data_IF_790715514732
#
_entry.id   IF_790715514732
#
_cell.length_a   1.000
_cell.length_b   1.000
_cell.length_c   1.000
_cell.angle_alpha   90.00
_cell.angle_beta   90.00
_cell.angle_gamma   90.00
#
_symmetry.space_group_name_H-M   'P 1'
#
loop_
_entity.id
_entity.type
_entity.pdbx_description
1 polymer ?
#
# COMPACT_ATOMS: atom_id res chain seq x y z
N UNK A 1 4.71 13.74 -18.32
CA UNK A 1 5.01 13.66 -16.47
C UNK A 1 4.96 11.67 -16.75
N UNK A 2 5.70 11.31 -15.67
CA UNK A 2 5.98 9.98 -15.56
C UNK A 2 5.36 9.90 -14.31
N UNK A 3 4.40 8.38 -14.43
CA UNK A 3 4.55 7.60 -12.96
C UNK A 3 4.37 6.23 -12.70
N UNK A 4 4.74 5.82 -11.38
CA UNK A 4 4.45 4.79 -11.20
C UNK A 4 3.70 4.04 -10.56
N UNK A 5 2.67 3.34 -10.90
CA UNK A 5 1.58 2.85 -10.13
C UNK A 5 1.97 1.19 -9.63
N UNK A 6 1.99 0.63 -7.76
CA UNK A 6 2.19 -0.01 -7.56
C UNK A 6 1.20 -1.30 -7.37
N UNK A 7 1.48 -2.66 -7.93
CA UNK A 7 0.01 -3.53 -7.78
C UNK A 7 -0.78 -3.33 -8.89
N UNK A 8 -0.64 -2.98 -10.15
CA UNK A 8 -1.83 -2.61 -10.96
C UNK A 8 -1.73 -3.30 -12.12
N UNK A 9 -1.52 -4.65 -11.80
CA UNK A 9 -1.79 -6.00 -13.03
C UNK A 9 -3.74 -5.69 -12.91
N UNK A 10 -4.15 -5.36 -12.34
CA UNK A 10 -5.59 -5.82 -11.36
C UNK A 10 -6.39 -4.38 -10.57
N UNK A 11 -7.77 -4.63 -10.40
CA UNK A 11 -8.53 -3.71 -9.84
C UNK A 11 -7.99 -2.58 -9.46
N UNK A 12 -8.31 -1.44 -8.68
CA UNK A 12 -8.01 -0.13 -8.21
C UNK A 12 -6.29 0.48 -9.26
N UNK A 13 -5.61 -0.62 -9.03
CA UNK A 13 -4.25 0.11 -9.84
C UNK A 13 -4.39 -0.29 -10.86
N UNK A 14 -5.16 -0.97 -12.10
CA UNK A 14 -5.60 -1.25 -13.20
C UNK A 14 -5.79 -0.11 -13.71
N UNK A 15 -7.26 0.59 -12.98
CA UNK A 15 -7.75 1.67 -13.03
C UNK A 15 -7.38 3.09 -12.99
N UNK A 16 -6.70 3.13 -12.06
CA UNK A 16 -5.66 4.34 -11.86
C UNK A 16 -4.38 4.38 -12.96
N UNK A 17 -4.11 3.11 -13.60
CA UNK A 17 -3.43 3.32 -14.59
C UNK A 17 -3.59 4.27 -16.33
N UNK A 18 -5.44 3.36 -16.23
CA UNK A 18 -5.92 3.42 -17.19
C UNK A 18 -6.67 5.07 -17.29
N UNK A 19 -6.62 5.72 -16.53
CA UNK A 19 -7.46 7.07 -16.17
C UNK A 19 -5.58 8.33 -15.90
N UNK A 20 -4.50 7.83 -16.09
CA UNK A 20 -3.70 8.77 -15.82
C UNK A 20 -2.89 8.55 -17.47
N UNK A 21 -3.23 7.55 -18.14
CA UNK A 21 -2.77 7.34 -19.44
C UNK A 21 -4.15 7.76 -20.22
N UNK A 22 -4.91 8.36 -19.94
CA UNK A 22 -5.67 9.42 -20.80
C UNK A 22 -5.74 10.47 -20.43
N UNK A 23 -5.29 10.81 -19.37
CA UNK A 23 -4.36 12.57 -19.11
C UNK A 23 -3.17 12.19 -19.56
N UNK A 24 -2.80 11.42 -20.51
CA UNK A 24 -1.68 11.64 -21.25
C UNK A 24 -0.44 11.37 -20.77
N UNK A 25 -0.68 10.97 -19.48
CA UNK A 25 0.44 10.69 -18.59
C UNK A 25 1.63 8.98 -18.77
N UNK A 26 3.04 9.15 -19.11
CA UNK A 26 3.23 7.83 -19.23
C UNK A 26 3.05 7.04 -17.76
N UNK A 27 3.03 6.00 -17.75
CA UNK A 27 2.76 4.93 -16.58
C UNK A 27 3.74 3.83 -16.77
N UNK A 28 4.80 3.64 -15.68
CA UNK A 28 5.30 2.51 -15.67
C UNK A 28 3.79 1.41 -14.67
N UNK A 29 3.51 0.47 -15.49
CA UNK A 29 2.50 -0.77 -14.52
C UNK A 29 3.41 -1.24 -13.91
N UNK A 30 3.33 -1.95 -12.73
CA UNK A 30 4.11 -2.48 -11.91
C UNK A 30 2.85 -3.66 -11.30
N UNK A 31 3.60 -5.03 -11.06
CA UNK A 31 3.27 -6.09 -10.65
C UNK A 31 4.08 -6.95 -9.67
N UNK A 32 3.70 -7.83 -9.23
CA UNK A 32 4.77 -8.90 -8.34
C UNK A 32 5.18 -10.41 -9.50
N UNK A 33 4.08 -10.26 -10.83
CA UNK A 33 4.12 -11.30 -11.52
C UNK A 33 4.20 -10.91 -12.53
N UNK A 34 5.13 -11.28 -13.53
CA UNK A 34 5.24 -10.67 -14.48
C UNK A 34 4.28 -11.25 -15.69
N UNK A 35 3.89 -12.32 -15.88
CA UNK A 35 2.85 -12.56 -16.81
C UNK A 35 1.50 -11.84 -16.43
N UNK A 36 1.19 -11.69 -15.76
CA UNK A 36 -0.44 -11.02 -15.32
C UNK A 36 0.24 -9.54 -15.31
N UNK A 37 1.56 -8.69 -15.24
CA UNK A 37 1.62 -7.59 -15.74
C UNK A 37 1.39 -7.12 -16.66
N UNK A 38 2.07 -7.95 -17.81
CA UNK A 38 2.48 -7.95 -19.41
C UNK A 38 0.98 -8.09 -19.82
N UNK A 39 0.08 -9.19 -19.44
CA UNK A 39 -1.36 -9.67 -19.53
C UNK A 39 -2.02 -7.91 -19.46
N UNK A 40 -2.00 -6.96 -18.60
CA UNK A 40 -2.12 -6.04 -18.09
C UNK A 40 -2.16 -4.75 -18.97
N UNK A 41 -0.86 -4.30 -19.02
CA UNK A 41 -0.02 -3.69 -20.73
C UNK A 41 -1.66 -4.17 -21.64
N UNK A 42 -1.25 -5.48 -22.10
CA UNK A 42 -1.63 -5.68 -23.07
C UNK A 42 -3.54 -4.98 -23.48
N UNK A 43 -3.75 -5.31 -22.19
CA UNK A 43 -5.37 -4.46 -22.15
C UNK A 43 -5.67 -3.42 -21.95
N UNK A 44 -4.32 -2.50 -21.57
CA UNK A 44 -4.83 -1.16 -21.84
C UNK A 44 -4.45 -0.50 -22.68
N UNK A 45 -3.23 -1.06 -23.58
CA UNK A 45 -3.34 -1.08 -25.25
C UNK A 45 -4.34 -1.57 -26.05
N UNK A 46 -5.60 -2.42 -25.49
CA UNK A 46 -6.48 -2.81 -26.36
C UNK A 46 -7.42 -1.37 -25.86
N UNK A 47 -8.01 -0.71 -26.91
CA UNK A 47 -8.69 0.77 -26.74
C UNK A 47 -8.03 1.56 -27.25
N UNK A 48 -6.88 2.29 -27.34
CA UNK A 48 -6.09 2.85 -28.14
C UNK A 48 -4.35 3.38 -28.78
N UNK A 49 -4.65 3.62 -29.99
CA UNK A 49 -3.26 3.18 -30.29
C UNK A 49 -2.24 4.68 -30.23
N UNK A 50 -2.55 5.87 -29.21
CA UNK A 50 -2.49 6.57 -28.83
C UNK A 50 -1.97 6.29 -27.26
N UNK A 51 -2.25 5.00 -26.61
CA UNK A 51 -1.90 4.92 -25.39
C UNK A 51 -0.76 3.90 -25.41
N UNK A 52 -0.51 3.07 -26.32
CA UNK A 52 0.57 1.70 -26.73
C UNK A 52 1.73 2.20 -26.19
N UNK A 53 2.64 3.67 -26.46
CA UNK A 53 3.55 3.91 -25.97
C UNK A 53 3.85 4.78 -24.73
N UNK A 54 2.63 4.68 -24.15
CA UNK A 54 2.64 5.32 -22.72
C UNK A 54 2.29 4.41 -21.40
N UNK A 55 2.43 2.85 -22.27
CA UNK A 55 2.07 1.87 -20.65
C UNK A 55 3.36 1.11 -20.77
N UNK A 56 4.00 1.16 -19.78
CA UNK A 56 5.28 0.34 -19.75
C UNK A 56 5.55 -0.26 -18.27
N UNK A 57 5.73 -1.89 -18.84
CA UNK A 57 5.23 -2.64 -17.26
C UNK A 57 7.25 -2.73 -16.74
N UNK A 58 7.06 -2.93 -15.63
CA UNK A 58 8.12 -3.35 -14.86
C UNK A 58 7.82 -4.20 -13.83
N UNK A 59 8.66 -5.03 -13.56
CA UNK A 59 8.24 -6.15 -12.02
C UNK A 59 8.62 -5.77 -11.07
N UNK A 60 7.78 -5.12 -10.29
CA UNK A 60 7.92 -5.19 -8.77
C UNK A 60 7.03 -6.14 -7.23
N UNK A 61 8.25 -6.76 -6.68
CA UNK A 61 7.62 -7.33 -5.32
C UNK A 61 8.11 -5.99 -4.41
N UNK A 62 6.76 -5.32 -3.70
CA UNK A 62 7.35 -4.30 -2.61
C UNK A 62 8.07 -4.82 -1.77
N UNK A 63 8.19 -6.04 -1.30
CA UNK A 63 8.49 -6.50 -0.64
C UNK A 63 9.74 -7.03 -0.26
N UNK A 64 10.85 -7.15 -2.07
CA UNK A 64 11.93 -7.39 -2.34
C UNK A 64 12.60 -6.09 -2.38
N UNK A 65 14.20 -5.74 -1.90
CA UNK A 65 14.73 -4.63 -2.08
C UNK A 65 15.42 -4.89 -3.04
N UNK A 66 15.76 -5.98 -3.74
CA UNK A 66 16.32 -5.61 -4.98
C UNK A 66 15.23 -5.67 -6.26
N UNK A 67 13.99 -5.94 -5.97
CA UNK A 67 13.16 -5.59 -7.29
C UNK A 67 13.00 -4.16 -6.96
N UNK A 68 12.96 -3.27 -5.76
CA UNK A 68 12.62 -2.23 -5.64
C UNK A 68 13.59 -1.00 -6.10
N UNK A 69 14.89 -1.90 -6.02
CA UNK A 69 16.49 -0.91 -6.72
C UNK A 69 16.40 -1.04 -8.17
N UNK A 70 15.86 -2.13 -8.67
CA UNK A 70 15.99 -2.41 -10.22
C UNK A 70 14.67 -2.00 -10.52
N UNK A 71 13.95 -1.29 -9.67
CA UNK A 71 12.63 -0.36 -10.73
C UNK A 71 13.08 1.43 -10.41
N UNK A 72 13.75 1.12 -9.35
CA UNK A 72 14.63 2.95 -9.46
C UNK A 72 15.51 2.80 -10.42
N UNK A 73 16.60 2.32 -10.56
CA UNK A 73 17.51 2.13 -11.67
C UNK A 73 16.67 2.27 -13.17
N UNK A 74 15.77 1.57 -13.29
CA UNK A 74 14.83 1.42 -14.58
C UNK A 74 14.48 2.69 -14.63
N UNK A 75 13.65 3.21 -13.53
CA UNK A 75 13.16 4.31 -13.80
C UNK A 75 13.93 5.27 -14.48
N UNK A 76 15.58 5.92 -13.51
CA UNK A 76 16.60 6.41 -13.70
C UNK A 76 16.98 6.19 -15.32
N UNK A 77 17.24 5.75 -15.59
CA UNK A 77 17.90 4.97 -16.88
C UNK A 77 16.80 5.46 -18.04
N UNK A 78 15.48 4.90 -18.00
CA UNK A 78 14.94 5.48 -18.62
C UNK A 78 14.16 6.50 -18.95
N UNK A 79 13.73 7.42 -17.77
CA UNK A 79 13.14 8.63 -17.66
C UNK A 79 13.84 9.75 -17.27
N UNK A 80 15.25 9.59 -16.05
CA UNK A 80 15.73 10.37 -15.58
C UNK A 80 14.75 11.20 -14.49
N UNK A 81 13.80 10.80 -14.32
CA UNK A 81 12.88 11.22 -13.02
C UNK A 81 11.41 10.66 -13.00
N UNK A 82 11.08 11.01 -11.86
CA UNK A 82 9.54 10.59 -11.44
C UNK A 82 8.68 11.80 -11.26
N UNK A 83 7.66 11.69 -11.69
CA UNK A 83 6.75 12.96 -11.36
C UNK A 83 5.52 12.35 -10.31
N UNK A 84 5.02 11.22 -10.02
CA UNK A 84 4.15 10.33 -9.33
C UNK A 84 4.32 9.21 -9.03
N UNK A 85 4.38 9.02 -7.88
CA UNK A 85 4.10 7.43 -7.07
C UNK A 85 2.46 7.40 -7.03
N UNK A 86 2.18 5.80 -7.30
CA UNK A 86 0.69 5.95 -6.65
C UNK A 86 1.34 4.36 -5.46
N UNK A 87 1.16 4.35 -4.33
CA UNK A 87 1.79 3.22 -3.50
C UNK A 87 0.12 2.85 -3.31
N UNK A 88 -0.32 1.96 -4.00
CA UNK A 88 -1.27 0.95 -4.51
C UNK A 88 -1.40 -0.57 -3.91
N UNK A 89 -0.49 -0.88 -4.11
CA UNK A 89 -0.02 -2.60 -3.80
C UNK A 89 -0.60 -2.44 -1.66
N UNK A 90 -1.54 -3.92 -2.04
CA UNK A 90 -1.88 -4.16 -0.30
C UNK A 90 -2.36 -5.42 -0.63
N UNK A 91 -2.61 -5.83 0.58
CA UNK A 91 -3.36 -7.04 1.02
C UNK A 91 -3.83 -6.78 2.09
N UNK A 92 -4.85 -8.08 2.17
CA UNK A 92 -5.97 -8.20 3.55
C UNK A 92 -5.83 -8.31 5.01
N UNK A 93 -4.00 -9.10 4.49
CA UNK A 93 -3.79 -10.15 5.75
C UNK A 93 -4.48 -10.91 6.54
N UNK A 94 -5.74 -11.35 5.87
CA UNK A 94 -6.82 -12.22 6.72
C UNK A 94 -7.33 -13.31 4.96
N UNK A 95 -7.41 -14.10 5.46
CA UNK A 95 -8.57 -15.29 4.15
C UNK A 95 -9.99 -15.16 4.79
N UNK A 96 -10.35 -14.57 4.28
CA UNK A 96 -12.16 -14.44 4.33
C UNK A 96 -12.75 -15.94 3.98
N UNK A 97 -13.66 -16.30 4.39
CA UNK A 97 -14.67 -17.51 4.19
C UNK A 97 -16.10 -16.59 3.13
N UNK A 98 -15.72 -17.04 2.08
CA UNK A 98 -16.77 -16.23 1.25
C UNK A 98 -18.58 -16.27 1.48
N UNK A 99 -18.30 -17.82 1.54
CA UNK A 99 -19.86 -18.62 1.32
C UNK A 99 -20.22 -18.32 2.95
N UNK A 100 -19.44 -18.17 3.62
CA UNK A 100 -19.88 -17.84 5.46
C UNK A 100 -20.15 -16.44 5.71
N UNK A 101 -19.56 -15.56 5.11
CA UNK A 101 -19.31 -13.88 4.62
C UNK A 101 -20.66 -14.09 3.99
N UNK A 102 -21.09 -14.70 2.59
CA UNK A 102 -22.37 -13.89 2.60
C UNK A 102 -23.94 -15.08 3.02
N UNK A 103 -23.55 -15.89 4.08
CA UNK A 103 -24.59 -16.55 4.77
C UNK A 103 -24.38 -15.80 5.55
N UNK A 104 -23.71 -14.63 6.42
CA UNK A 104 -24.05 -14.02 7.96
C UNK A 104 -24.43 -12.59 7.27
N UNK A 105 -24.19 -12.20 5.78
CA UNK A 105 -24.84 -10.58 5.59
C UNK A 105 -26.58 -10.93 5.41
N UNK A 106 -27.07 -12.57 4.90
CA UNK A 106 -28.50 -12.51 4.97
C UNK A 106 -29.25 -12.99 6.63
N UNK A 107 -28.44 -12.24 7.29
CA UNK A 107 -28.84 -12.66 9.02
C UNK A 107 -28.43 -14.12 9.68
N UNK A 108 -27.90 -14.80 9.26
CA UNK A 108 -27.71 -15.84 9.79
C UNK A 108 -26.02 -15.47 11.06
N UNK A 109 -26.51 -15.93 12.29
CA UNK A 109 -25.51 -15.51 13.64
C UNK A 109 -24.14 -16.51 13.28
N UNK A 110 -23.29 -15.92 12.19
CA UNK A 110 -21.97 -16.49 12.18
C UNK A 110 -20.86 -16.22 13.15
N UNK A 111 -20.42 -17.05 13.42
CA UNK A 111 -19.29 -16.16 14.89
C UNK A 111 -18.37 -15.87 13.83
N UNK A 112 -17.55 -14.14 14.11
CA UNK A 112 -17.22 -13.47 13.06
C UNK A 112 -15.06 -14.53 13.30
N UNK A 113 -14.98 -15.42 13.99
CA UNK A 113 -13.96 -16.36 13.87
C UNK A 113 -13.72 -17.21 13.06
N UNK A 114 -15.21 -17.72 12.37
CA UNK A 114 -15.69 -18.41 11.87
C UNK A 114 -15.98 -17.80 10.33
N UNK A 115 -15.73 -16.82 9.93
CA UNK A 115 -15.61 -15.90 8.18
C UNK A 115 -14.33 -15.38 8.14
N UNK A 116 -13.15 -15.15 9.46
CA UNK A 116 -12.19 -14.37 9.19
C UNK A 116 -11.36 -14.99 9.80
N UNK A 117 -10.21 -15.69 8.75
CA UNK A 117 -8.95 -16.72 9.71
C UNK A 117 -8.03 -15.56 9.19
N UNK A 118 -6.80 -15.35 10.93
CA UNK A 118 -5.75 -14.59 10.24
C UNK A 118 -4.56 -15.58 11.46
N UNK A 119 -3.59 -15.68 10.94
CA UNK A 119 -2.69 -15.87 11.03
C UNK A 119 -1.61 -15.21 11.27
N UNK A 120 -0.13 -15.41 12.13
CA UNK A 120 0.71 -14.90 12.36
C UNK A 120 1.43 -14.26 10.61
N UNK A 121 1.46 -15.17 9.91
CA UNK A 121 2.14 -15.08 8.60
C UNK A 121 1.70 -14.14 8.33
N UNK A 122 0.09 -14.35 7.47
CA UNK A 122 -0.84 -13.18 6.63
C UNK A 122 -0.80 -11.70 7.28
N UNK A 123 -0.99 -11.99 9.01
CA UNK A 123 -0.64 -10.78 9.38
C UNK A 123 0.69 -10.07 9.31
N UNK A 124 1.80 -10.79 9.19
CA UNK A 124 3.35 -9.99 9.40
C UNK A 124 3.30 -9.72 7.53
N UNK A 125 2.87 -10.60 6.36
CA UNK A 125 2.90 -10.22 5.19
C UNK A 125 2.41 -9.00 4.87
N UNK A 126 1.06 -8.79 5.81
CA UNK A 126 0.11 -7.44 5.21
C UNK A 126 0.95 -6.10 6.18
N UNK A 127 1.63 -6.10 7.10
CA UNK A 127 2.45 -5.39 7.83
C UNK A 127 3.55 -4.75 6.39
N UNK A 128 4.15 -6.03 6.17
CA UNK A 128 5.18 -5.98 5.19
C UNK A 128 5.05 -5.72 4.35
N UNK A 129 3.74 -5.79 3.51
CA UNK A 129 3.19 -5.51 2.37
C UNK A 129 2.61 -3.87 2.12
N UNK A 130 2.12 -3.95 2.95
CA UNK A 130 1.15 -2.24 3.17
C UNK A 130 2.07 -1.46 3.35
N UNK A 131 2.70 -1.53 4.68
CA UNK A 131 3.33 -0.40 5.19
C UNK A 131 5.04 -0.35 4.79
N UNK A 132 5.55 -1.02 5.16
CA UNK A 132 7.09 -1.46 4.74
C UNK A 132 7.44 -1.56 3.22
N UNK A 133 6.35 -2.15 2.57
CA UNK A 133 6.84 -2.47 1.01
C UNK A 133 6.42 -0.53 0.52
N UNK A 134 5.04 -0.20 0.85
CA UNK A 134 4.89 1.66 0.64
C UNK A 134 6.32 2.51 0.97
N UNK A 135 6.65 2.38 2.43
CA UNK A 135 8.23 2.91 3.43
C UNK A 135 9.27 2.79 2.04
N UNK A 136 9.22 1.39 1.76
CA UNK A 136 10.77 1.29 1.00
C UNK A 136 10.70 1.60 0.23
N UNK A 137 9.60 1.11 -1.05
CA UNK A 137 9.37 1.92 -2.92
C UNK A 137 9.18 3.00 -2.62
N UNK A 138 8.40 4.03 -1.84
CA UNK A 138 8.74 5.82 -1.60
C UNK A 138 10.13 6.28 -1.18
N UNK A 139 10.85 5.36 -0.42
CA UNK A 139 12.15 6.19 -0.23
C UNK A 139 13.57 5.85 -1.44
N UNK A 140 13.14 4.66 -1.79
CA UNK A 140 14.07 4.54 -3.02
C UNK A 140 13.77 5.10 -4.55
N UNK A 141 12.20 5.51 -4.22
CA UNK A 141 11.92 6.61 -5.60
C UNK A 141 11.95 7.99 -5.21
N UNK A 142 12.46 8.59 -4.01
CA UNK A 142 12.30 10.04 -3.38
C UNK A 142 13.27 10.77 -4.27
N UNK A 143 14.31 10.42 -4.32
CA UNK A 143 15.77 11.10 -5.18
C UNK A 143 15.07 11.40 -7.02
N UNK A 144 14.17 10.17 -7.33
CA UNK A 144 13.54 10.25 -8.62
C UNK A 144 12.58 11.70 -8.68
N UNK A 145 12.01 11.83 -7.61
CA UNK A 145 10.89 12.21 -7.34
C UNK A 145 11.15 13.89 -7.16
N UNK A 146 12.38 14.40 -6.98
CA UNK A 146 13.44 15.68 -6.17
C UNK A 146 13.70 16.28 -7.38
N UNK A 147 13.90 15.70 -8.74
CA UNK A 147 13.98 15.91 -9.46
C UNK A 147 12.14 16.38 -10.65
N UNK A 148 11.69 16.22 -9.93
CA UNK A 148 10.25 16.77 -10.76
C UNK A 148 9.96 17.79 -10.26
N UNK A 149 9.43 18.84 -11.25
CA UNK A 149 9.38 20.38 -10.95
C UNK A 149 7.48 20.14 -9.94
N UNK A 150 7.10 19.32 -9.50
CA UNK A 150 5.56 18.94 -8.96
C UNK A 150 5.40 17.75 -8.52
N UNK A 151 6.13 17.28 -7.98
CA UNK A 151 6.21 15.47 -7.47
C UNK A 151 5.18 15.34 -6.91
N UNK A 152 4.71 14.50 -6.67
CA UNK A 152 2.96 13.62 -5.87
C UNK A 152 3.44 11.85 -5.46
N UNK A 153 2.78 11.93 -4.17
CA UNK A 153 2.94 10.59 -3.84
C UNK A 153 1.64 10.52 -3.23
N UNK A 154 0.69 9.25 -3.89
CA UNK A 154 -0.68 8.76 -3.53
C UNK A 154 -0.37 7.48 -2.75
N UNK A 155 -1.09 7.78 -1.55
CA UNK A 155 -0.95 6.26 -0.45
C UNK A 155 -2.44 6.28 -0.53
N UNK A 156 -2.53 4.98 -1.25
CA UNK A 156 -3.55 4.09 -1.41
C UNK A 156 -3.84 3.43 0.43
N UNK A 157 -4.58 4.21 0.97
CA UNK A 157 -5.15 3.47 2.38
C UNK A 157 -6.68 3.14 2.44
N UNK A 158 -7.17 3.02 3.69
CA UNK A 158 -8.69 2.70 3.69
C UNK A 158 -9.51 3.97 4.84
N UNK A 159 -10.50 3.67 4.84
CA UNK A 159 -11.74 4.13 6.29
C UNK A 159 -11.11 3.64 7.57
N UNK A 160 -10.85 2.42 7.11
CA UNK A 160 -10.54 1.71 8.35
C UNK A 160 -9.19 1.72 9.15
N UNK A 161 -8.31 2.45 8.48
CA UNK A 161 -7.13 3.07 8.71
C UNK A 161 -7.56 4.33 9.68
N UNK A 162 -8.98 4.74 9.74
CA UNK A 162 -9.00 5.69 10.90
C UNK A 162 -8.77 5.61 12.43
N UNK A 163 -7.91 6.14 13.04
CA UNK A 163 -8.10 6.20 14.39
C UNK A 163 -8.92 5.54 15.66
N UNK A 164 -10.34 6.05 15.13
CA UNK A 164 -11.34 5.27 15.88
C UNK A 164 -11.45 3.84 16.17
N UNK A 165 -10.46 3.24 14.75
CA UNK A 165 -10.73 1.33 14.82
C UNK A 165 -9.66 0.82 15.67
N UNK A 166 -8.65 2.09 16.18
CA UNK A 166 -7.64 1.33 16.79
C UNK A 166 -7.79 1.69 18.33
N UNK A 167 -8.52 0.86 19.11
CA UNK A 167 -8.95 0.96 20.82
C UNK A 167 -7.97 1.29 21.68
N UNK A 168 -6.44 0.21 21.07
CA UNK A 168 -5.24 0.52 21.65
C UNK A 168 -4.61 2.28 21.92
N UNK A 169 -4.68 2.57 23.41
CA UNK A 169 -4.87 4.12 23.91
C UNK A 169 -3.51 4.08 23.35
N UNK A 170 -2.38 3.95 24.04
CA UNK A 170 -0.88 3.54 23.55
C UNK A 170 -0.43 3.88 22.44
N UNK A 171 -1.10 2.70 21.17
CA UNK A 171 -1.10 3.15 20.17
C UNK A 171 -1.73 4.12 19.25
N UNK A 172 -2.79 4.60 19.68
CA UNK A 172 -3.45 5.59 19.62
C UNK A 172 -2.88 6.92 19.56
N UNK A 173 -2.61 7.15 20.91
CA UNK A 173 -1.83 8.36 21.58
C UNK A 173 -0.49 8.73 20.38
N UNK A 174 0.50 7.63 20.15
CA UNK A 174 1.67 8.10 19.37
C UNK A 174 0.84 8.25 18.11
N UNK A 175 -0.03 7.53 17.23
CA UNK A 175 -0.12 7.58 15.74
C UNK A 175 -1.03 9.14 15.90
N UNK A 176 -1.81 9.47 16.85
CA UNK A 176 -2.34 11.39 16.84
C UNK A 176 -1.66 11.98 16.85
N UNK A 177 -0.59 12.27 17.53
CA UNK A 177 0.38 13.14 17.98
C UNK A 177 1.29 13.56 16.51
N UNK A 178 0.98 14.13 16.01
CA UNK A 178 1.50 14.54 14.79
C UNK A 178 2.89 15.31 14.75
N UNK A 179 2.43 15.89 15.49
CA UNK A 179 3.66 16.95 15.66
C UNK A 179 5.19 16.59 16.22
N UNK A 180 5.02 15.17 17.12
CA UNK A 180 6.25 14.09 17.45
C UNK A 180 6.69 13.05 17.11
N UNK A 181 5.63 12.75 15.67
CA UNK A 181 5.53 11.66 15.26
C UNK A 181 6.63 11.02 14.23
N UNK A 182 7.31 10.29 14.48
CA UNK A 182 8.54 9.64 13.75
C UNK A 182 8.37 7.91 13.25
N UNK A 183 9.09 7.99 12.52
CA UNK A 183 9.56 6.55 11.67
C UNK A 183 9.46 5.57 12.51
N UNK A 184 10.10 5.72 13.92
CA UNK A 184 10.87 4.70 14.85
C UNK A 184 9.58 4.81 15.47
N UNK A 185 8.71 5.79 15.69
CA UNK A 185 7.40 5.32 16.62
C UNK A 185 6.29 4.36 16.11
N UNK A 186 6.10 4.77 14.80
CA UNK A 186 5.60 4.04 14.04
C UNK A 186 5.84 2.53 13.87
N UNK A 187 7.00 2.33 13.59
CA UNK A 187 8.01 1.05 13.85
C UNK A 187 8.13 0.21 15.28
N UNK A 188 7.91 1.10 16.33
CA UNK A 188 7.85 0.12 17.59
C UNK A 188 6.15 0.18 18.01
N UNK A 189 5.29 1.05 17.29
CA UNK A 189 3.91 0.63 17.08
C UNK A 189 3.56 -0.77 16.34
N UNK A 190 4.57 -1.36 15.46
CA UNK A 190 4.36 -2.57 14.54
C UNK A 190 4.63 -3.11 15.43
N UNK A 191 5.69 -3.80 16.04
CA UNK A 191 6.51 -4.37 16.07
C UNK A 191 5.71 -4.94 17.89
N UNK A 192 5.07 -3.85 18.38
CA UNK A 192 4.38 -4.34 19.52
C UNK A 192 3.26 -4.97 19.51
N UNK A 193 2.58 -4.32 17.38
CA UNK A 193 1.46 -5.18 17.54
C UNK A 193 1.42 -6.40 16.90
N UNK A 194 2.52 -6.99 16.51
CA UNK A 194 2.95 -7.90 15.85
C UNK A 194 3.74 -9.06 17.23
N UNK A 195 3.95 -8.69 18.07
CA UNK A 195 4.25 -9.17 19.12
C UNK A 195 2.96 -9.59 19.70
N UNK A 196 2.24 -8.26 20.28
CA UNK A 196 1.07 -8.78 20.58
C UNK A 196 0.26 -10.12 20.05
N UNK A 197 -0.12 -9.71 18.92
CA UNK A 197 -0.56 -10.55 17.85
C UNK A 197 -0.22 -12.12 18.19
N UNK A 198 1.55 -12.35 18.15
CA UNK A 198 2.00 -13.67 17.84
C UNK A 198 1.58 -14.46 19.57
N UNK A 199 1.44 -13.78 20.64
CA UNK A 199 1.34 -13.96 22.10
C UNK A 199 -0.17 -14.23 21.91
N UNK A 200 -1.10 -13.82 20.84
CA UNK A 200 -2.49 -14.37 21.59
C UNK A 200 -3.05 -13.03 22.41
N UNK A 201 -2.68 -12.11 22.09
CA UNK A 201 -2.91 -11.13 23.15
C UNK A 201 -3.22 -10.26 23.05
N UNK A 202 -4.13 -9.93 21.46
CA UNK A 202 -4.66 -8.50 20.84
C UNK A 202 -6.02 -8.43 21.89
N UNK A 203 -7.21 -9.31 22.14
CA UNK A 203 -8.11 -8.15 22.60
C UNK A 203 -7.79 -7.80 24.24
N UNK A 204 -6.88 -8.43 25.08
CA UNK A 204 -6.24 -8.00 26.70
C UNK A 204 -5.32 -6.81 26.07
N UNK A 205 -4.82 -6.61 25.33
CA UNK A 205 -4.22 -5.09 24.36
C UNK A 205 -4.92 -4.26 23.91
N UNK A 206 -6.43 -4.20 23.68
CA UNK A 206 -7.01 -3.19 22.73
C UNK A 206 -6.73 -3.32 21.43
N UNK A 207 -5.94 -4.20 20.63
CA UNK A 207 -6.20 -3.87 19.91
C UNK A 207 -7.20 -4.35 19.05
N UNK A 208 -7.82 -4.65 17.32
CA UNK A 208 -8.69 -5.03 16.36
C UNK A 208 -8.55 -6.41 16.64
N UNK A 209 -9.59 -7.08 16.71
CA UNK A 209 -9.91 -8.40 16.63
C UNK A 209 -9.65 -9.01 15.36
N UNK A 210 -10.58 -8.10 14.32
CA UNK A 210 -10.91 -8.56 13.09
C UNK A 210 -10.41 -7.46 11.90
N UNK A 211 -9.57 -8.26 10.68
CA UNK A 211 -8.70 -7.20 9.76
C UNK A 211 -8.05 -6.12 10.76
N UNK A 212 -6.95 -7.17 11.78
CA UNK A 212 -6.62 -6.35 12.52
C UNK A 212 -5.13 -5.63 11.87
N UNK A 213 -4.91 -6.78 11.43
CA UNK A 213 -2.91 -6.31 10.56
C UNK A 213 -3.48 -5.31 9.27
N UNK A 214 -5.03 -4.95 8.78
CA UNK A 214 -5.52 -4.27 7.62
C UNK A 214 -5.22 -3.03 8.34
N UNK A 215 -5.95 -3.03 8.98
CA UNK A 215 -6.80 -1.53 10.22
C UNK A 215 -5.52 -0.75 10.52
N UNK A 216 -4.46 -1.59 11.35
CA UNK A 216 -3.01 -1.42 11.92
C UNK A 216 -2.24 -0.88 10.22
N UNK A 217 -2.14 -1.14 10.13
CA UNK A 217 -1.45 -1.17 8.29
C UNK A 217 -1.54 -0.06 7.81
N UNK A 218 -2.93 0.17 7.69
CA UNK A 218 -3.59 1.79 7.35
C UNK A 218 -3.47 2.87 8.25
N UNK A 219 -3.56 2.49 9.44
CA UNK A 219 -3.56 3.43 10.36
C UNK A 219 -2.37 3.97 10.33
N UNK A 220 -1.12 3.74 10.79
CA UNK A 220 0.36 3.64 10.40
C UNK A 220 0.57 4.22 8.58
N UNK A 221 0.10 3.82 7.40
CA UNK A 221 0.27 4.24 6.27
C UNK A 221 -0.41 5.85 6.73
N UNK A 222 -1.43 5.95 6.87
CA UNK A 222 -1.99 7.31 7.26
C UNK A 222 -0.96 8.50 8.53
N UNK A 223 -0.52 8.02 9.04
CA UNK A 223 0.66 8.48 10.07
C UNK A 223 1.84 8.87 9.08
N UNK A 224 2.37 8.20 8.68
CA UNK A 224 3.65 7.89 7.67
C UNK A 224 3.63 8.90 6.89
N UNK A 225 2.40 9.37 5.97
CA UNK A 225 2.12 9.81 4.74
C UNK A 225 2.40 11.49 5.42
N UNK A 226 1.62 11.66 6.47
CA UNK A 226 2.14 12.81 7.50
C UNK A 226 3.73 13.35 8.03
N UNK A 227 4.55 12.32 7.91
CA UNK A 227 5.61 12.55 8.49
C UNK A 227 6.39 12.71 6.92
N UNK A 228 5.68 11.76 5.56
CA UNK A 228 6.44 12.69 4.27
C UNK A 228 6.06 13.90 3.90
N UNK A 229 4.88 14.13 4.14
CA UNK A 229 4.24 15.82 4.04
C UNK A 229 5.34 16.52 4.66
N UNK A 230 5.50 16.55 5.91
CA UNK A 230 6.13 17.22 6.73
C UNK A 230 7.73 17.50 6.62
N UNK A 231 8.39 16.51 5.64
CA UNK A 231 9.62 16.20 5.41
C UNK A 231 9.92 16.85 4.17
N UNK A 232 8.92 16.28 3.40
CA UNK A 232 9.22 16.91 2.18
C UNK A 232 8.24 18.21 1.17
N UNK A 233 8.47 19.52 2.51
CA UNK A 233 7.65 20.41 1.84
C UNK A 233 7.26 20.53 0.33
N UNK A 234 8.20 20.48 -0.49
CA UNK A 234 7.83 20.67 -2.01
C UNK A 234 6.96 19.46 -2.34
N UNK A 235 6.64 18.63 -1.70
CA UNK A 235 5.73 17.32 -2.64
C UNK A 235 4.11 17.75 -2.49
N UNK A 236 3.44 17.11 -3.06
CA UNK A 236 2.18 16.82 -2.80
C UNK A 236 1.58 15.68 -2.17
N UNK A 237 1.51 15.05 -1.22
CA UNK A 237 0.92 13.94 -0.83
C UNK A 237 -0.57 13.91 -0.22
#
# INVERSE_FOLDING_TARGET
>A
RYAVVTGANKGIGLEICRQLLSQGITVVLTARDEKRGLEAVEKLKKGSDSVSDRVIFHQLQVTDLASIASLAEFIKSQFGKLDILVNNAGIGGSIMDADAFIASSDGAKINSNEIITQNYELVSECVETNYYGTKRTTEALIPLLELSESPRIVNVSSAMGKLKYIPNDWAKGILKDVDNLTEEKIDEVLDVFLKDFKEGSLEAKGWPKIFSAYIVSKAVMNAYTRILAKKHTGFRN
#
